data_IF_976725241531
#
_entry.id   IF_976725241531
#
_cell.length_a   1.000
_cell.length_b   1.000
_cell.length_c   1.000
_cell.angle_alpha   90.00
_cell.angle_beta   90.00
_cell.angle_gamma   90.00
#
_symmetry.space_group_name_H-M   'P 1'
#
loop_
_entity.id
_entity.type
_entity.pdbx_description
1 polymer ?
#
# COMPACT_ATOMS: atom_id res chain seq x y z
N UNK A 1 -5.84 -11.53 4.33
CA UNK A 1 -5.97 -10.14 3.33
C UNK A 1 -6.12 -9.35 4.62
N UNK A 2 -6.79 -9.52 5.35
CA UNK A 2 -7.26 -8.29 6.95
C UNK A 2 -5.77 -8.01 7.83
N UNK A 3 -5.54 -9.16 8.19
CA UNK A 3 -4.12 -9.19 8.46
C UNK A 3 -3.16 -8.43 7.69
N UNK A 4 -2.93 -8.88 6.56
CA UNK A 4 -1.71 -8.34 5.88
C UNK A 4 -2.22 -6.78 5.71
N UNK A 5 -3.43 -6.51 5.70
CA UNK A 5 -3.87 -5.15 5.20
C UNK A 5 -3.26 -4.32 6.68
N UNK A 6 -3.51 -4.86 8.00
CA UNK A 6 -3.34 -3.98 8.85
C UNK A 6 -1.65 -4.19 9.20
N UNK A 7 -1.15 -5.11 8.85
CA UNK A 7 0.64 -4.75 9.36
C UNK A 7 0.69 -3.85 8.31
N UNK A 8 0.79 -3.38 6.82
CA UNK A 8 0.85 -2.75 6.34
C UNK A 8 0.61 -1.64 6.93
N UNK A 9 -0.80 -0.60 7.39
CA UNK A 9 -0.82 0.12 8.01
C UNK A 9 0.03 0.63 8.95
N UNK A 10 0.14 -0.43 9.90
CA UNK A 10 1.18 -0.55 11.01
C UNK A 10 3.14 -0.16 10.48
N UNK A 11 3.09 -0.82 9.13
CA UNK A 11 4.08 -0.42 8.74
C UNK A 11 4.61 0.90 8.09
N UNK A 12 3.28 1.19 7.11
CA UNK A 12 3.36 2.72 6.68
C UNK A 12 3.60 3.81 7.79
N UNK A 13 3.40 3.58 9.17
CA UNK A 13 3.15 4.57 9.80
C UNK A 13 4.03 4.32 10.64
N UNK A 14 4.95 3.53 10.89
CA UNK A 14 6.02 3.44 11.38
C UNK A 14 7.39 4.34 10.48
N UNK A 15 6.87 3.89 9.60
CA UNK A 15 8.10 4.67 8.45
C UNK A 15 7.70 6.19 8.15
N UNK A 16 6.39 6.27 8.01
CA UNK A 16 6.15 7.79 8.03
C UNK A 16 6.22 8.88 9.02
N UNK A 17 6.48 8.10 10.65
CA UNK A 17 6.62 8.32 11.70
C UNK A 17 7.94 8.76 12.04
N UNK A 18 8.78 7.94 11.77
CA UNK A 18 10.24 7.81 11.91
C UNK A 18 10.58 9.18 10.86
N UNK A 19 10.29 9.16 9.75
CA UNK A 19 10.75 10.33 8.85
C UNK A 19 10.41 11.66 9.28
N UNK A 20 9.08 11.82 9.31
CA UNK A 20 8.73 13.10 10.01
C UNK A 20 8.91 13.53 11.44
N UNK A 21 9.03 12.27 12.58
CA UNK A 21 9.37 12.78 14.04
C UNK A 21 10.86 12.73 13.91
N UNK A 22 11.16 11.89 13.40
CA UNK A 22 12.95 11.25 13.96
C UNK A 22 13.61 11.40 12.83
N UNK A 23 13.52 11.99 11.65
CA UNK A 23 14.28 12.20 10.54
C UNK A 23 15.36 10.98 10.47
N UNK A 24 14.84 9.47 10.34
CA UNK A 24 15.50 8.50 10.19
C UNK A 24 15.49 8.35 8.91
N UNK A 25 17.18 8.06 8.58
CA UNK A 25 17.66 8.26 7.29
C UNK A 25 17.47 6.25 6.76
N UNK A 26 17.66 5.63 7.91
CA UNK A 26 17.07 4.34 7.65
C UNK A 26 15.97 3.65 7.00
N UNK A 27 15.13 4.62 6.67
CA UNK A 27 13.54 4.23 6.41
C UNK A 27 13.63 3.59 5.25
N UNK A 28 14.57 3.69 4.29
CA UNK A 28 14.87 2.94 3.35
C UNK A 28 15.15 1.46 3.62
N UNK A 29 15.70 1.11 4.47
CA UNK A 29 15.58 -0.07 4.35
C UNK A 29 14.59 -0.78 5.16
N UNK A 30 13.65 -0.12 5.85
CA UNK A 30 12.41 -0.56 6.77
C UNK A 30 11.32 -0.56 5.24
N UNK A 31 11.41 0.31 4.31
CA UNK A 31 10.52 0.11 3.16
C UNK A 31 10.72 -0.93 2.52
N UNK A 32 12.45 -1.32 2.18
CA UNK A 32 12.75 -2.40 1.33
C UNK A 32 11.74 -4.09 2.06
N UNK A 33 12.07 -3.96 3.35
CA UNK A 33 11.58 -4.85 4.15
C UNK A 33 9.71 -4.74 4.24
N UNK A 34 9.10 -3.92 4.19
CA UNK A 34 8.19 -3.86 3.42
C UNK A 34 7.54 -4.19 2.21
N UNK A 35 8.78 -4.35 0.93
CA UNK A 35 8.27 -4.06 -0.29
C UNK A 35 7.31 -5.06 -0.32
N UNK A 36 7.84 -6.26 0.67
CA UNK A 36 7.93 -7.79 0.19
C UNK A 36 6.09 -8.06 0.13
N UNK A 37 6.00 -7.22 1.67
CA UNK A 37 4.59 -7.19 1.82
C UNK A 37 3.28 -6.50 1.06
N UNK A 38 4.02 -5.19 0.68
CA UNK A 38 3.42 -4.68 -0.08
C UNK A 38 3.07 -5.07 -1.62
N UNK A 39 4.15 -6.22 -2.05
CA UNK A 39 4.04 -6.61 -3.12
C UNK A 39 2.59 -8.15 -3.20
N UNK A 40 2.95 -8.73 -2.40
CA UNK A 40 1.98 -9.32 -1.72
C UNK A 40 0.55 -9.34 -1.52
N UNK A 41 0.50 -8.00 -1.50
CA UNK A 41 -1.21 -7.45 -1.16
C UNK A 41 -1.24 -7.05 -2.05
N UNK A 42 -0.38 -6.21 -3.14
CA UNK A 42 -1.33 -5.94 -4.48
C UNK A 42 -1.00 -7.06 -5.56
N UNK A 43 -0.47 -8.08 -5.16
CA UNK A 43 -0.75 -9.20 -5.79
C UNK A 43 -1.94 -9.77 -5.42
N UNK A 44 -2.35 -9.35 -4.61
CA UNK A 44 -3.55 -10.06 -4.55
C UNK A 44 -5.05 -9.53 -4.36
N UNK A 45 -5.13 -8.17 -5.09
CA UNK A 45 -5.71 -7.51 -6.38
C UNK A 45 -5.25 -7.62 -7.65
N UNK A 46 -4.29 -8.04 -7.90
CA UNK A 46 -3.87 -8.29 -9.47
C UNK A 46 -4.63 -9.85 -9.69
N UNK A 47 -4.95 -10.96 -8.60
CA UNK A 47 -5.05 -12.04 -9.51
C UNK A 47 -6.73 -12.29 -9.47
N UNK A 48 -7.90 -11.39 -8.67
CA UNK A 48 -8.80 -11.49 -9.46
C UNK A 48 -9.68 -10.22 -8.27
N UNK A 49 -11.17 -10.17 -9.20
CA UNK A 49 -11.71 -9.59 -8.46
C UNK A 49 -12.53 -9.54 -7.26
N UNK A 50 -11.32 -9.95 -5.89
CA UNK A 50 -11.81 -10.65 -4.77
C UNK A 50 -13.21 -9.98 -4.07
N UNK A 51 -13.39 -8.42 -4.25
CA UNK A 51 -14.42 -7.61 -3.89
C UNK A 51 -15.75 -7.92 -4.49
N UNK A 52 -16.07 -8.39 -5.64
CA UNK A 52 -17.12 -8.85 -6.71
C UNK A 52 -17.76 -7.20 -7.15
N UNK A 53 -16.64 -6.51 -7.25
CA UNK A 53 -16.47 -4.73 -7.68
C UNK A 53 -17.26 -5.13 -9.38
N UNK A 54 -17.53 -4.02 -9.70
CA UNK A 54 -18.30 -3.87 -11.31
C UNK A 54 -16.93 -4.07 -12.16
N UNK A 55 -17.01 -4.29 -13.31
CA UNK A 55 -15.62 -4.36 -14.40
C UNK A 55 -14.59 -3.39 -14.49
N UNK A 56 -15.25 -2.27 -14.86
CA UNK A 56 -14.89 -1.10 -14.87
C UNK A 56 -13.97 -0.46 -13.52
N UNK A 57 -14.58 -0.41 -12.36
CA UNK A 57 -14.43 0.23 -10.78
C UNK A 57 -13.17 -0.62 -10.45
N UNK A 58 -13.20 -1.64 -11.25
CA UNK A 58 -12.17 -3.34 -10.64
C UNK A 58 -11.14 -2.44 -11.56
N UNK A 59 -11.52 -2.32 -13.08
CA UNK A 59 -10.12 -2.44 -13.88
C UNK A 59 -9.73 -0.36 -13.32
N UNK A 60 -10.38 0.27 -12.87
CA UNK A 60 -9.24 1.31 -12.29
C UNK A 60 -9.02 1.48 -11.11
N UNK A 61 -9.50 0.38 -10.22
CA UNK A 61 -8.78 0.18 -8.93
C UNK A 61 -7.09 -0.73 -9.44
N UNK A 62 -7.45 -1.33 -10.16
CA UNK A 62 -6.11 -2.58 -10.82
C UNK A 62 -5.37 -1.84 -11.61
N UNK A 63 -5.97 -0.47 -12.00
CA UNK A 63 -4.11 0.51 -13.08
C UNK A 63 -4.13 1.21 -11.50
N UNK A 64 -4.87 1.93 -10.77
CA UNK A 64 -4.57 2.24 -9.34
C UNK A 64 -3.21 1.42 -8.86
N UNK A 65 -3.31 0.66 -8.24
CA UNK A 65 -2.78 -0.27 -7.08
C UNK A 65 -1.51 -0.46 -8.35
N UNK A 66 -1.73 -0.60 -9.29
CA UNK A 66 -0.29 -1.09 -10.33
C UNK A 66 0.89 0.26 -10.35
N UNK A 67 0.23 1.80 -10.42
CA UNK A 67 0.44 2.58 -10.81
C UNK A 67 1.62 2.96 -9.23
N UNK A 68 0.38 2.88 -8.18
CA UNK A 68 1.32 2.95 -7.01
C UNK A 68 2.47 2.17 -6.29
N UNK A 69 2.27 0.95 -6.81
CA UNK A 69 3.28 0.18 -6.84
C UNK A 69 4.47 0.34 -7.66
N UNK A 70 4.57 0.79 -8.82
CA UNK A 70 5.46 1.02 -9.34
C UNK A 70 6.42 2.51 -9.08
N UNK A 71 5.14 3.43 -8.47
CA UNK A 71 6.01 4.82 -8.08
C UNK A 71 6.59 4.29 -6.92
N UNK A 72 6.28 3.43 -5.91
CA UNK A 72 7.13 3.03 -4.86
C UNK A 72 8.39 1.97 -4.83
N UNK A 73 8.30 1.33 -5.78
CA UNK A 73 9.44 0.63 -6.23
C UNK A 73 10.55 1.43 -6.76
N UNK A 74 10.23 2.54 -7.75
CA UNK A 74 10.98 3.33 -8.32
C UNK A 74 11.41 4.09 -6.92
N UNK A 75 10.89 4.91 -6.21
CA UNK A 75 11.46 5.85 -4.70
C UNK A 75 12.19 5.29 -4.03
N UNK A 76 12.12 3.68 -3.98
CA UNK A 76 12.79 2.89 -3.26
C UNK A 76 14.21 2.69 -3.83
N UNK A 77 14.15 1.92 -5.09
CA UNK A 77 15.40 2.35 -5.90
C UNK A 77 16.48 3.25 -6.14
N UNK A 78 15.51 4.44 -6.48
CA UNK A 78 16.36 5.59 -6.54
C UNK A 78 16.64 6.50 -4.95
N UNK A 79 16.39 5.93 -4.16
CA UNK A 79 16.73 5.91 -2.82
C UNK A 79 16.26 7.34 -1.85
N UNK A 80 14.92 7.82 -3.20
CA UNK A 80 14.22 9.14 -3.03
C UNK A 80 13.33 9.32 -1.89
N UNK A 81 13.59 9.36 -0.64
CA UNK A 81 12.69 9.47 0.63
C UNK A 81 11.77 9.97 1.03
N UNK A 82 11.75 10.95 0.48
CA UNK A 82 10.38 12.17 0.36
C UNK A 82 9.40 11.09 -0.80
N UNK A 83 9.31 11.28 -1.71
CA UNK A 83 9.00 10.27 -2.85
C UNK A 83 8.36 9.40 -2.12
N UNK A 84 9.43 8.36 -1.56
CA UNK A 84 8.62 6.82 -1.04
C UNK A 84 7.67 7.20 0.29
N UNK A 85 7.71 8.05 0.86
CA UNK A 85 7.10 8.49 1.73
C UNK A 85 5.55 8.65 1.70
N UNK A 86 5.78 10.01 0.80
CA UNK A 86 4.75 10.75 0.02
C UNK A 86 3.67 9.64 -0.89
N UNK A 87 4.12 8.27 -1.46
CA UNK A 87 3.66 6.85 -1.80
C UNK A 87 3.00 6.24 -1.09
N UNK A 88 3.65 6.11 0.26
CA UNK A 88 3.19 5.44 1.36
C UNK A 88 2.04 5.86 1.80
N UNK A 89 1.96 7.18 2.06
CA UNK A 89 0.95 7.59 3.23
C UNK A 89 0.00 8.28 1.97
N UNK A 90 0.18 8.47 0.95
CA UNK A 90 -1.19 8.84 -0.29
C UNK A 90 -1.75 7.78 -0.64
N UNK A 91 -1.01 6.67 -1.55
CA UNK A 91 -0.87 6.12 -2.48
C UNK A 91 -1.56 4.47 -1.81
N UNK A 92 -0.38 4.22 -0.81
CA UNK A 92 -0.47 2.93 -0.24
C UNK A 92 -1.66 2.88 0.91
N UNK A 93 -1.75 3.75 1.35
CA UNK A 93 -2.65 4.15 2.65
C UNK A 93 -3.54 4.18 2.39
N UNK A 94 -3.86 4.90 1.18
CA UNK A 94 -5.64 5.06 0.74
C UNK A 94 -6.16 3.76 -0.04
N UNK A 95 -5.40 2.53 -0.86
CA UNK A 95 -5.77 1.44 -1.11
C UNK A 95 -6.23 0.44 -0.15
N UNK A 96 -5.22 0.38 1.18
CA UNK A 96 -5.22 -0.06 2.02
C UNK A 96 -6.72 -0.05 3.13
N UNK A 97 -7.10 1.38 2.93
CA UNK A 97 -8.33 2.06 3.65
C UNK A 97 -9.32 1.28 2.78
N UNK A 98 -9.79 1.77 1.49
CA UNK A 98 -10.12 1.03 0.27
C UNK A 98 -10.85 -0.76 0.74
N UNK A 99 -9.97 -1.24 1.02
CA UNK A 99 -10.06 -2.52 1.07
C UNK A 99 -10.60 -3.41 2.40
N UNK A 100 -10.37 -2.04 3.30
CA UNK A 100 -10.74 -2.61 4.66
C UNK A 100 -12.39 -1.90 4.78
N UNK A 101 -12.71 -1.00 3.64
CA UNK A 101 -13.95 -0.61 3.68
C UNK A 101 -14.63 -1.92 3.26
N UNK A 102 -13.94 -2.32 1.98
CA UNK A 102 -14.87 -3.30 1.41
C UNK A 102 -14.77 -4.44 2.13
N UNK A 103 -14.32 -5.25 3.01
CA UNK A 103 -13.89 -6.12 3.81
C UNK A 103 -15.36 -5.94 5.09
N UNK A 104 -15.37 -4.81 5.71
CA UNK A 104 -16.15 -4.30 6.51
C UNK A 104 -18.18 -4.61 5.96
N UNK A 105 -17.97 -3.77 4.33
CA UNK A 105 -19.12 -3.79 3.93
C UNK A 105 -19.31 -5.47 3.61
N UNK A 106 -18.84 -6.37 3.29
CA UNK A 106 -19.10 -7.66 2.90
C UNK A 106 -19.42 -8.26 4.22
N UNK A 107 -19.10 -8.22 5.32
CA UNK A 107 -19.27 -8.77 6.84
C UNK A 107 -20.63 -8.25 7.07
N UNK A 108 -20.78 -7.26 6.90
CA UNK A 108 -22.95 -6.58 7.29
C UNK A 108 -22.91 -7.43 6.36
N UNK A 109 -23.20 -7.88 5.21
CA UNK A 109 -24.36 -8.58 4.59
C UNK A 109 -24.53 -9.67 4.83
#
# INVERSE_FOLDING_TARGET
MEKLALELIRGIDLICMSYHFHKDENVIEKALVLADKIQQYCGSFLQGNIYGMQAEAYEELKNYVLEVLKDYLEAVSQRDIVYMVDTLDYGLREIVDLSIEHAEETEHE
#
